data_IF_077903572946
#
_entry.id   IF_077903572946
#
_cell.length_a   1.000
_cell.length_b   1.000
_cell.length_c   1.000
_cell.angle_alpha   90.00
_cell.angle_beta   90.00
_cell.angle_gamma   90.00
#
_symmetry.space_group_name_H-M   'P 1'
#
loop_
_entity.id
_entity.type
_entity.pdbx_description
1 polymer ?
#
# COMPACT_ATOMS: atom_id res chain seq x y z
N UNK A 1 -2.24 -17.34 -3.16
CA UNK A 1 -2.17 -17.01 -2.18
C UNK A 1 -2.20 -15.01 -2.30
N UNK A 2 -3.13 -14.51 -1.76
CA UNK A 2 -3.15 -13.23 -2.00
C UNK A 2 -3.12 -12.59 -0.16
N UNK A 3 -1.82 -11.31 -0.88
CA UNK A 3 -1.35 -10.64 0.44
C UNK A 3 -2.04 -8.73 0.15
N UNK A 4 -2.33 -7.99 1.37
CA UNK A 4 -2.53 -6.86 1.20
C UNK A 4 -1.37 -6.02 2.10
N UNK A 5 -0.25 -6.76 2.21
CA UNK A 5 0.73 -6.12 2.94
C UNK A 5 2.52 -6.43 2.01
N UNK A 6 2.55 -4.93 1.28
CA UNK A 6 3.55 -4.90 0.43
C UNK A 6 4.87 -5.48 0.39
N UNK A 7 5.42 -5.69 1.78
CA UNK A 7 7.01 -6.21 2.18
C UNK A 7 6.53 -7.41 2.10
N UNK A 8 5.37 -8.08 2.75
CA UNK A 8 5.55 -9.62 2.60
C UNK A 8 5.34 -10.56 1.81
N UNK A 9 4.55 -9.70 0.54
CA UNK A 9 4.15 -10.20 -0.61
C UNK A 9 5.66 -10.33 -1.63
N UNK A 10 6.39 -8.94 -1.44
CA UNK A 10 8.00 -9.08 -1.65
C UNK A 10 8.75 -10.22 -1.37
N UNK A 11 8.92 -10.20 0.06
CA UNK A 11 9.07 -11.51 0.02
C UNK A 11 8.95 -13.22 0.45
N UNK A 12 7.36 -13.57 0.40
CA UNK A 12 6.65 -14.16 -0.73
C UNK A 12 7.23 -14.55 -2.15
N UNK A 13 6.67 -13.65 -2.66
CA UNK A 13 7.68 -14.03 -4.71
C UNK A 13 9.17 -14.03 -4.36
N UNK A 14 10.08 -14.23 -3.48
CA UNK A 14 11.28 -14.66 -3.42
C UNK A 14 11.83 -15.47 -2.77
N UNK A 15 10.72 -16.40 -2.30
CA UNK A 15 10.91 -17.56 -1.09
C UNK A 15 11.64 -18.90 -2.38
N UNK A 16 11.11 -18.73 -3.53
CA UNK A 16 12.34 -19.55 -4.78
C UNK A 16 13.65 -19.71 -4.96
N UNK A 17 14.06 -17.73 -4.36
CA UNK A 17 15.39 -17.69 -4.62
C UNK A 17 16.25 -18.14 -3.08
N UNK A 18 15.19 -17.64 -1.90
CA UNK A 18 15.84 -17.92 -0.64
C UNK A 18 16.06 -19.46 -0.21
N UNK A 19 15.13 -20.63 -1.15
CA UNK A 19 15.53 -22.13 -0.97
C UNK A 19 16.42 -22.58 -2.54
N UNK A 20 16.83 -21.71 -2.91
CA UNK A 20 17.48 -22.21 -4.38
C UNK A 20 19.29 -22.99 -3.35
N UNK A 21 18.87 -24.18 -3.84
CA UNK A 21 19.87 -25.16 -3.48
C UNK A 21 19.26 -26.36 -2.67
N UNK A 22 18.51 -26.03 -1.69
CA UNK A 22 17.73 -26.33 -0.77
C UNK A 22 16.39 -27.65 -0.96
N UNK A 23 15.80 -28.90 -0.62
CA UNK A 23 15.32 -29.82 -0.88
C UNK A 23 13.67 -28.74 -1.10
N UNK A 24 13.13 -28.30 -0.40
CA UNK A 24 12.19 -27.24 -0.55
C UNK A 24 11.75 -26.13 -2.02
N UNK A 25 12.81 -26.17 -2.64
CA UNK A 25 13.14 -24.82 -3.55
C UNK A 25 12.22 -25.43 -4.51
N UNK A 26 11.85 -26.56 -5.02
CA UNK A 26 10.71 -26.71 -6.02
C UNK A 26 9.31 -26.11 -5.99
N UNK A 27 8.97 -26.59 -4.35
CA UNK A 27 7.82 -25.87 -3.75
C UNK A 27 7.78 -24.43 -3.08
N UNK A 28 9.01 -24.04 -2.74
CA UNK A 28 9.03 -22.67 -2.50
C UNK A 28 8.50 -21.95 -4.09
N UNK A 29 9.42 -22.17 -5.26
CA UNK A 29 9.35 -21.63 -6.59
C UNK A 29 7.70 -21.88 -7.25
N UNK A 30 7.09 -23.31 -6.96
CA UNK A 30 5.78 -22.91 -6.60
C UNK A 30 4.70 -22.35 -6.20
N UNK A 31 5.25 -22.01 -4.99
CA UNK A 31 4.31 -21.23 -3.85
C UNK A 31 4.80 -19.50 -3.88
N UNK A 32 5.88 -19.78 -4.71
CA UNK A 32 5.96 -17.93 -4.89
C UNK A 32 5.56 -17.40 -6.13
N UNK A 33 5.05 -18.20 -7.09
CA UNK A 33 4.27 -18.19 -8.78
C UNK A 33 2.59 -17.62 -8.43
N UNK A 34 2.45 -18.33 -7.20
CA UNK A 34 0.79 -18.47 -6.82
C UNK A 34 1.29 -17.36 -5.99
N UNK A 35 1.68 -16.07 -5.47
CA UNK A 35 1.50 -15.05 -4.22
C UNK A 35 1.13 -13.71 -5.30
N UNK A 36 0.07 -13.12 -4.83
CA UNK A 36 -0.55 -12.06 -6.01
C UNK A 36 -0.84 -10.85 -4.83
N UNK A 37 -0.65 -9.91 -4.99
CA UNK A 37 -0.87 -8.57 -4.22
C UNK A 37 -2.63 -8.22 -4.24
N UNK A 38 -3.25 -7.63 -3.45
CA UNK A 38 -4.60 -7.91 -3.56
C UNK A 38 -5.13 -6.60 -4.41
N UNK A 39 -3.78 -5.88 -4.88
CA UNK A 39 -4.46 -5.35 -6.09
C UNK A 39 -4.33 -5.72 -7.21
N UNK A 40 -3.21 -6.48 -7.46
CA UNK A 40 -3.08 -7.41 -8.80
C UNK A 40 -4.32 -7.72 -9.14
N UNK A 41 -4.95 -8.95 -8.30
CA UNK A 41 -5.83 -9.66 -8.16
C UNK A 41 -7.20 -9.00 -8.43
N UNK A 42 -7.36 -8.04 -7.85
CA UNK A 42 -8.51 -7.04 -8.07
C UNK A 42 -8.59 -5.95 -9.24
N UNK A 43 -7.03 -5.76 -9.99
CA UNK A 43 -7.08 -5.04 -11.22
C UNK A 43 -7.26 -6.36 -12.39
N UNK A 44 -6.84 -7.73 -12.09
CA UNK A 44 -7.05 -8.59 -12.80
C UNK A 44 -8.57 -9.15 -13.30
N UNK A 45 -9.43 -8.96 -12.39
CA UNK A 45 -10.77 -9.39 -11.95
C UNK A 45 -11.21 -8.34 -12.60
N UNK A 46 -11.58 -7.13 -12.45
CA UNK A 46 -12.11 -5.82 -12.25
C UNK A 46 -13.11 -5.63 -11.06
N UNK A 47 -12.98 -4.79 -10.33
CA UNK A 47 -13.46 -4.12 -9.26
C UNK A 47 -14.59 -3.92 -9.73
N UNK A 48 -15.74 -3.81 -8.48
CA UNK A 48 -17.36 -3.20 -9.18
C UNK A 48 -17.34 -2.08 -9.03
N UNK A 49 -17.95 -1.34 -9.44
CA UNK A 49 -18.21 0.08 -8.77
C UNK A 49 -19.24 -0.32 -7.84
N UNK A 50 -18.76 0.43 -6.78
CA UNK A 50 -20.11 0.59 -5.23
C UNK A 50 -20.71 1.69 -5.42
N UNK A 51 -21.00 2.48 -4.08
CA UNK A 51 -21.50 3.41 -4.07
C UNK A 51 -20.26 4.71 -3.34
N UNK A 52 -21.17 6.23 -3.67
CA UNK A 52 -19.76 7.30 -4.03
C UNK A 52 -19.15 7.41 -2.77
N UNK A 53 -18.07 7.54 -2.60
CA UNK A 53 -16.75 7.86 -0.92
C UNK A 53 -16.29 9.20 -1.52
N UNK A 54 -17.08 10.66 -1.50
CA UNK A 54 -16.98 11.70 -1.62
C UNK A 54 -15.25 12.19 -0.73
N UNK A 55 -14.37 11.58 -1.18
CA UNK A 55 -12.97 11.87 -0.26
C UNK A 55 -11.83 12.44 -1.26
N UNK A 56 -10.47 12.91 -0.83
CA UNK A 56 -9.87 13.08 -1.55
C UNK A 56 -8.55 12.42 -1.03
N UNK A 57 -8.03 11.69 -1.43
CA UNK A 57 -6.58 10.63 -1.15
C UNK A 57 -4.97 10.94 -1.81
N UNK A 58 -4.69 11.32 -1.06
CA UNK A 58 -3.00 11.44 -1.18
C UNK A 58 -2.36 10.24 -1.31
N UNK A 59 -2.33 9.61 -2.40
CA UNK A 59 -1.90 8.19 -2.75
C UNK A 59 0.17 7.83 -2.83
N UNK A 60 0.46 7.31 -2.35
CA UNK A 60 1.61 7.08 -1.91
C UNK A 60 1.61 5.22 -2.58
N UNK A 61 2.96 5.59 -3.12
CA UNK A 61 3.11 4.06 -3.65
C UNK A 61 4.38 3.46 -3.06
N UNK A 62 3.79 2.22 -2.40
CA UNK A 62 5.17 1.77 -1.34
C UNK A 62 6.09 0.82 -2.11
N UNK A 63 7.44 1.25 -1.60
CA UNK A 63 8.45 1.09 -2.47
C UNK A 63 8.61 -0.55 -2.87
N UNK A 64 8.36 -1.39 -1.66
CA UNK A 64 7.99 -3.20 -1.47
C UNK A 64 7.10 -3.43 -3.02
N UNK A 65 6.07 -2.00 -3.23
CA UNK A 65 4.52 -2.65 -4.43
C UNK A 65 5.68 -2.49 -5.49
N UNK A 66 5.66 -1.15 -5.90
CA UNK A 66 5.89 -0.93 -6.60
C UNK A 66 7.73 -1.57 -7.07
N UNK A 67 8.94 -1.44 -6.70
CA UNK A 67 10.00 -1.78 -6.73
C UNK A 67 10.14 -3.10 -7.09
N UNK A 68 10.12 -4.11 -5.63
CA UNK A 68 10.10 -4.88 -5.57
C UNK A 68 9.49 -5.87 -6.31
N UNK A 69 7.90 -5.93 -6.55
CA UNK A 69 6.56 -6.47 -7.40
C UNK A 69 6.40 -5.87 -8.37
N UNK A 70 6.66 -4.54 -8.75
CA UNK A 70 6.67 -4.23 -10.21
C UNK A 70 4.95 -3.93 -10.55
N UNK A 71 4.35 -3.27 -8.88
CA UNK A 71 3.32 -2.94 -9.10
C UNK A 71 2.55 -1.72 -8.70
N UNK A 72 2.42 -0.87 -9.75
CA UNK A 72 2.18 0.35 -9.57
C UNK A 72 1.00 1.09 -10.58
N UNK A 73 0.05 0.32 -11.27
CA UNK A 73 -0.91 0.91 -11.72
C UNK A 73 -2.29 0.29 -11.34
N UNK A 74 -2.16 -1.00 -10.76
CA UNK A 74 -3.42 -1.69 -10.08
C UNK A 74 -4.06 -0.85 -8.92
N UNK A 75 -3.06 -0.60 -7.92
CA UNK A 75 -3.77 -0.07 -7.13
C UNK A 75 -4.56 1.35 -7.34
N UNK A 76 -4.16 1.79 -8.06
CA UNK A 76 -4.97 3.21 -9.02
C UNK A 76 -5.91 2.24 -9.73
N UNK A 77 -6.15 1.19 -10.35
CA UNK A 77 -7.66 0.91 -11.12
C UNK A 77 -8.55 0.79 -10.08
N UNK A 78 -7.83 -0.22 -8.73
CA UNK A 78 -8.86 -0.54 -7.53
C UNK A 78 -9.46 1.22 -7.19
N UNK A 79 -8.74 1.95 -7.10
CA UNK A 79 -9.09 3.00 -6.57
C UNK A 79 -10.09 3.72 -7.26
N UNK A 80 -9.67 4.17 -8.85
CA UNK A 80 -11.04 4.37 -10.12
C UNK A 80 -12.03 3.56 -9.67
N UNK A 81 -12.38 2.50 -9.50
CA UNK A 81 -13.51 1.58 -9.31
C UNK A 81 -14.49 2.41 -8.51
N UNK A 82 -13.84 3.25 -7.74
CA UNK A 82 -14.95 3.58 -6.29
C UNK A 82 -15.00 5.34 -6.50
N UNK A 83 -16.80 5.09 -6.99
CA UNK A 83 -16.51 6.40 -7.26
C UNK A 83 -16.74 7.89 -6.22
N UNK A 84 -16.72 9.25 -6.45
CA UNK A 84 -16.18 10.18 -6.03
C UNK A 84 -15.00 10.42 -4.81
N UNK A 85 -13.96 9.29 -5.19
CA UNK A 85 -12.99 9.08 -4.38
C UNK A 85 -11.86 10.43 -5.75
N UNK A 86 -11.43 11.29 -5.54
CA UNK A 86 -10.54 12.18 -6.04
C UNK A 86 -8.81 11.63 -5.61
N UNK A 87 -8.33 11.18 -6.06
CA UNK A 87 -6.92 10.56 -6.08
C UNK A 87 -5.72 11.38 -7.09
N UNK A 88 -5.15 11.49 -5.59
CA UNK A 88 -3.89 12.50 -6.07
C UNK A 88 -2.63 12.03 -5.83
N UNK A 89 -1.64 11.20 -6.69
CA UNK A 89 -0.41 10.72 -6.03
C UNK A 89 0.48 11.91 -6.17
N UNK A 90 1.04 11.66 -4.77
CA UNK A 90 1.74 12.53 -4.25
C UNK A 90 3.19 13.00 -4.81
N UNK A 91 3.89 13.88 -4.53
CA UNK A 91 4.83 13.85 -4.82
C UNK A 91 6.28 13.14 -4.61
N UNK A 92 7.17 12.99 -5.33
CA UNK A 92 7.98 11.25 -4.90
C UNK A 92 7.44 10.00 -3.91
N UNK A 93 6.26 9.82 -4.84
CA UNK A 93 5.01 8.56 -4.02
C UNK A 93 6.05 7.36 -4.04
N UNK A 94 7.17 7.10 -4.85
CA UNK A 94 7.92 6.20 -5.50
C UNK A 94 9.41 5.82 -4.19
N UNK A 95 9.52 7.09 -3.36
CA UNK A 95 10.59 7.10 -2.58
C UNK A 95 9.56 6.10 -1.09
N UNK A 96 11.39 6.10 -0.29
CA UNK A 96 10.56 5.19 0.92
C UNK A 96 9.54 6.49 1.64
N UNK A 97 8.78 5.74 2.74
CA UNK A 97 8.08 6.02 4.15
C UNK A 97 8.90 6.23 5.26
N UNK A 98 10.59 5.51 5.38
CA UNK A 98 10.98 5.68 5.71
C UNK A 98 10.68 4.65 7.09
N UNK A 99 9.85 3.71 7.21
CA UNK A 99 9.77 2.68 8.06
C UNK A 99 10.43 1.26 7.92
N UNK A 100 11.17 1.29 6.55
CA UNK A 100 11.64 -0.08 6.66
C UNK A 100 12.30 -1.10 7.42
N UNK A 101 10.76 -1.23 8.09
CA UNK A 101 10.41 -2.82 8.81
C UNK A 101 11.65 -2.25 9.71
N UNK A 102 12.60 -3.61 10.24
CA UNK A 102 13.40 -3.87 11.26
C UNK A 102 14.53 -2.48 11.14
N UNK A 103 14.75 -2.08 10.20
CA UNK A 103 16.18 -1.21 9.68
C UNK A 103 15.96 0.51 10.55
N UNK A 104 14.26 0.69 9.89
CA UNK A 104 13.87 2.03 10.57
C UNK A 104 13.86 1.62 12.05
N UNK A 105 13.32 0.94 12.67
CA UNK A 105 13.87 1.09 14.04
C UNK A 105 15.09 0.88 15.02
N UNK A 106 15.81 0.18 14.27
CA UNK A 106 17.38 0.51 14.48
C UNK A 106 18.12 1.40 14.13
N UNK A 107 17.67 2.45 12.95
CA UNK A 107 18.30 3.74 12.64
C UNK A 107 16.86 4.18 12.78
N UNK A 108 16.45 4.85 14.10
CA UNK A 108 15.51 6.02 14.20
C UNK A 108 15.44 7.14 13.25
N UNK A 109 16.80 8.04 13.65
CA UNK A 109 16.81 9.37 12.47
C UNK A 109 16.85 9.26 11.43
N UNK A 110 17.62 8.16 10.79
CA UNK A 110 17.47 8.13 9.12
C UNK A 110 16.04 7.92 8.87
N UNK A 111 15.28 6.82 9.38
CA UNK A 111 13.83 6.96 9.49
C UNK A 111 12.81 7.67 9.55
N UNK A 112 13.33 8.69 10.56
CA UNK A 112 12.12 10.03 10.95
C UNK A 112 12.81 11.40 9.84
N UNK A 113 13.77 11.19 9.31
CA UNK A 113 14.61 12.09 8.28
C UNK A 113 13.62 11.89 6.79
N UNK A 114 13.52 10.28 6.54
CA UNK A 114 12.55 10.01 4.95
C UNK A 114 11.50 10.28 5.62
N UNK A 115 10.90 10.05 6.59
CA UNK A 115 9.43 9.88 7.37
C UNK A 115 9.13 10.82 6.96
N UNK A 116 9.58 12.18 7.65
CA UNK A 116 9.49 13.73 7.59
C UNK A 116 9.05 14.58 5.70
N UNK A 117 10.10 13.65 4.85
CA UNK A 117 9.49 14.33 3.75
C UNK A 117 8.73 13.72 2.87
N UNK A 118 8.20 12.63 3.46
CA UNK A 118 7.26 12.12 3.08
C UNK A 118 5.64 12.65 3.55
N UNK A 119 6.00 12.69 4.69
CA UNK A 119 4.70 13.23 5.85
C UNK A 119 4.56 15.11 4.54
N UNK A 120 5.24 16.18 4.07
CA UNK A 120 5.70 16.79 4.07
C UNK A 120 4.99 17.39 2.43
N UNK A 121 5.69 16.00 1.77
CA UNK A 121 4.78 15.26 0.36
C UNK A 121 3.26 15.13 0.23
N UNK A 122 2.90 14.45 1.78
CA UNK A 122 1.40 14.06 1.90
C UNK A 122 0.67 15.58 2.39
N UNK A 123 0.86 16.51 2.84
CA UNK A 123 0.34 17.71 3.32
C UNK A 123 0.43 18.77 2.40
N UNK A 124 1.39 18.82 1.27
CA UNK A 124 1.15 19.21 -0.29
C UNK A 124 0.44 18.77 -1.10
N UNK A 125 -0.38 17.96 -0.70
CA UNK A 125 -1.33 16.97 -1.94
C UNK A 125 -2.33 18.10 -1.10
N UNK A 126 -2.86 17.94 0.42
CA UNK A 126 -4.38 18.78 0.49
C UNK A 126 -5.15 18.15 0.40
N UNK A 127 -4.90 16.69 0.99
CA UNK A 127 -6.15 15.50 0.61
C UNK A 127 -6.93 15.25 1.90
N UNK A 128 -8.08 14.89 2.32
CA UNK A 128 -8.35 14.37 3.46
C UNK A 128 -8.17 13.08 3.97
N UNK A 129 -7.29 12.03 3.29
CA UNK A 129 -7.08 10.97 3.89
C UNK A 129 -5.40 11.00 3.13
N UNK A 130 -4.85 9.98 3.72
CA UNK A 130 -3.30 9.32 3.02
C UNK A 130 -3.95 7.69 2.28
N UNK A 131 -3.62 7.53 1.17
CA UNK A 131 -3.66 5.94 0.73
C UNK A 131 -2.47 5.64 0.35
N UNK A 132 -2.02 4.38 1.28
CA UNK A 132 -1.39 3.40 1.02
C UNK A 132 -1.22 1.77 0.69
N UNK A 133 -1.15 1.22 -0.31
CA UNK A 133 -1.37 -0.04 0.17
C UNK A 133 -0.01 -1.20 0.68
N UNK A 134 0.21 -0.70 1.66
CA UNK A 134 0.87 -1.63 2.46
C UNK A 134 0.41 -1.14 3.96
N UNK A 135 0.71 -1.90 4.93
CA UNK A 135 0.30 -1.53 6.21
C UNK A 135 1.30 -0.93 7.18
N UNK A 136 2.62 -1.56 6.59
CA UNK A 136 3.95 -0.79 7.44
C UNK A 136 3.95 0.52 6.81
N UNK A 137 4.00 1.34 5.73
CA UNK A 137 3.94 2.73 5.46
C UNK A 137 2.58 3.39 6.18
N UNK A 138 1.19 2.56 6.28
CA UNK A 138 0.20 3.40 6.53
C UNK A 138 0.66 3.36 8.32
N UNK A 139 1.08 2.70 9.09
CA UNK A 139 1.47 2.54 10.64
C UNK A 139 2.71 4.16 10.42
N UNK A 140 3.65 3.78 9.55
CA UNK A 140 4.72 4.52 9.68
C UNK A 140 4.11 5.95 9.19
N UNK A 141 3.55 5.89 8.26
CA UNK A 141 3.31 7.96 7.98
C UNK A 141 1.96 8.21 8.98
N UNK A 142 1.38 7.60 9.50
CA UNK A 142 0.06 7.31 10.14
C UNK A 142 0.98 8.26 12.06
N UNK A 143 1.62 7.29 12.45
CA UNK A 143 2.24 7.59 13.43
C UNK A 143 3.27 8.79 13.30
N UNK A 144 3.57 9.38 12.14
CA UNK A 144 4.66 10.69 11.93
C UNK A 144 3.67 11.86 11.76
N UNK A 145 2.21 11.74 11.51
CA UNK A 145 1.30 13.09 11.38
C UNK A 145 1.21 12.79 13.40
N UNK A 146 0.47 11.81 14.12
CA UNK A 146 0.25 11.84 15.57
C UNK A 146 1.67 12.67 15.96
N UNK A 147 2.83 11.84 15.88
CA UNK A 147 3.48 12.72 16.43
C UNK A 147 4.15 14.44 15.88
N UNK A 148 3.40 14.87 15.41
CA UNK A 148 3.91 15.80 15.05
C UNK A 148 2.56 16.93 15.31
N UNK A 149 0.95 16.31 16.10
CA UNK A 149 -0.13 16.71 16.96
C UNK A 149 -1.32 16.86 15.21
N UNK A 150 -1.13 15.94 14.66
CA UNK A 150 -1.57 15.96 13.28
C UNK A 150 -2.51 14.76 13.93
N UNK A 151 -4.13 14.63 12.82
CA UNK A 151 -4.48 13.55 13.09
C UNK A 151 -5.15 12.80 11.62
N UNK A 152 -3.90 13.28 10.79
CA UNK A 152 -4.18 12.34 9.35
C UNK A 152 -4.10 10.60 9.43
N UNK A 153 -5.27 10.07 8.74
CA UNK A 153 -5.50 8.83 8.86
C UNK A 153 -5.12 8.50 8.00
N UNK A 154 -4.59 7.18 8.08
CA UNK A 154 -3.65 6.53 6.45
C UNK A 154 -4.64 4.90 5.85
N UNK A 155 -4.85 4.92 4.75
CA UNK A 155 -5.94 3.83 4.35
C UNK A 155 -5.46 3.09 3.67
N UNK A 156 -5.92 1.73 3.42
CA UNK A 156 -5.11 0.78 2.52
C UNK A 156 -6.32 1.33 1.32
N UNK A 157 -5.94 1.07 -0.18
CA UNK A 157 -6.68 1.21 -1.41
C UNK A 157 -8.02 0.37 -1.17
N UNK A 158 -7.97 -1.20 -0.33
CA UNK A 158 -9.20 -2.17 -0.31
C UNK A 158 -10.21 -1.46 0.67
N UNK A 159 -9.50 -0.88 1.87
CA UNK A 159 -10.65 -0.25 2.63
C UNK A 159 -11.26 1.09 2.34
N UNK A 160 -10.56 1.71 0.81
CA UNK A 160 -12.07 2.75 0.27
C UNK A 160 -12.74 1.80 -0.48
N UNK A 161 -12.55 0.99 -1.27
CA UNK A 161 -13.05 0.04 -1.83
C UNK A 161 -14.41 -0.32 -1.23
N UNK A 162 -13.90 -1.16 0.13
CA UNK A 162 -14.57 -1.99 1.37
C UNK A 162 -16.39 -0.33 1.67
N UNK A 163 -15.43 0.54 1.82
CA UNK A 163 -16.35 1.98 2.18
C UNK A 163 -17.58 1.36 0.81
N UNK A 164 -17.12 1.92 -0.39
CA UNK A 164 -17.78 1.70 -1.14
C UNK A 164 -18.90 0.94 -1.51
N UNK A 165 -18.06 -0.25 -1.26
CA UNK A 165 -18.96 -1.64 -1.25
C UNK A 165 -20.19 -1.66 0.12
N UNK A 166 -20.28 -1.21 0.97
CA UNK A 166 -20.78 -1.33 2.66
C UNK A 166 -21.91 -0.27 1.75
N UNK A 167 -21.66 1.12 1.86
CA UNK A 167 -22.54 2.19 0.96
C UNK A 167 -23.07 1.63 -0.36
N UNK A 168 -22.80 0.73 -0.89
CA UNK A 168 -23.81 -0.31 -2.30
C UNK A 168 -24.57 -0.74 -1.61
N UNK A 169 -24.69 -1.34 -0.41
CA UNK A 169 -25.46 -3.07 0.48
C UNK A 169 -25.21 -4.16 -0.45
N UNK A 170 -23.85 -4.02 -0.60
CA UNK A 170 -23.50 -5.61 -1.35
C UNK A 170 -23.21 -6.62 0.00
N UNK A 171 -22.87 -6.16 0.88
CA UNK A 171 -23.06 -7.16 2.45
C UNK A 171 -24.20 -7.07 3.04
N UNK A 172 -24.90 -7.95 2.65
CA UNK A 172 -26.09 -8.39 3.19
C UNK A 172 -26.51 -9.98 3.56
#
# INVERSE_FOLDING_TARGET
MVVSAAGCGATMKEYGVLFEGDPMEERARAFSAKVRDVSELLAETGPRSGASVDCTLAYDHPCHLMHAQGISSEPLKVLQAVPGADVRVIAKADECCGGAGIYGMTHPDLGSRIGGDKIAAVRDAGADLVCTPNPGCMMQIGAGFCMEGDAQEAVHPVEVLDESYQRAGYYR
#
